data_IF_859923567574
#
_entry.id   IF_859923567574
#
_cell.length_a   1.000
_cell.length_b   1.000
_cell.length_c   1.000
_cell.angle_alpha   90.00
_cell.angle_beta   90.00
_cell.angle_gamma   90.00
#
_symmetry.space_group_name_H-M   'P 1'
#
loop_
_entity.id
_entity.type
_entity.pdbx_description
1 polymer ?
#
# COMPACT_ATOMS: atom_id res chain seq x y z
N UNK A 1 -36.00 20.77 11.12
CA UNK A 1 -34.49 20.81 10.49
C UNK A 1 -35.16 20.78 9.15
N UNK A 2 -34.68 21.18 8.03
CA UNK A 2 -35.20 21.64 6.45
C UNK A 2 -34.26 21.95 6.03
N UNK A 3 -33.66 20.99 4.04
CA UNK A 3 -32.66 20.87 3.61
C UNK A 3 -33.10 21.57 2.03
N UNK A 4 -32.54 22.44 1.89
CA UNK A 4 -33.45 23.17 0.56
C UNK A 4 -32.33 23.08 -0.52
N UNK A 5 -32.14 22.44 -1.72
CA UNK A 5 -31.18 22.76 -3.02
C UNK A 5 -31.13 23.57 -3.29
N UNK A 6 -30.04 23.93 -3.17
CA UNK A 6 -29.58 25.73 -3.93
C UNK A 6 -28.99 25.63 -5.23
N UNK A 7 -28.31 25.01 -5.58
CA UNK A 7 -27.21 24.42 -6.55
C UNK A 7 -26.59 23.12 -7.20
N UNK A 8 -26.45 22.80 -8.20
CA UNK A 8 -26.09 21.63 -8.54
C UNK A 8 -24.58 22.43 -10.12
N UNK A 9 -23.77 22.34 -9.80
CA UNK A 9 -22.96 22.53 -10.95
C UNK A 9 -21.70 21.25 -10.85
N UNK A 10 -22.03 20.39 -11.87
CA UNK A 10 -21.15 18.89 -11.78
C UNK A 10 -21.74 18.04 -10.79
N UNK A 11 -20.15 17.84 -10.05
CA UNK A 11 -20.13 17.21 -8.36
C UNK A 11 -20.33 18.12 -7.36
N UNK A 12 -20.32 19.36 -7.64
CA UNK A 12 -20.72 19.95 -6.65
C UNK A 12 -22.11 20.11 -5.98
N UNK A 13 -22.47 20.07 -5.00
CA UNK A 13 -23.84 20.61 -4.69
C UNK A 13 -23.92 21.76 -3.48
N UNK A 14 -24.78 22.52 -3.32
CA UNK A 14 -24.98 23.52 -2.61
C UNK A 14 -26.46 23.85 -1.82
N UNK A 15 -26.46 23.52 -0.60
CA UNK A 15 -27.38 23.60 -0.03
C UNK A 15 -27.72 24.26 1.23
N UNK A 16 -29.12 24.93 1.77
CA UNK A 16 -29.08 25.57 2.82
C UNK A 16 -30.05 24.31 3.61
N UNK A 17 -29.40 24.21 4.88
CA UNK A 17 -29.80 23.87 5.54
C UNK A 17 -30.20 24.35 7.11
N UNK A 18 -31.56 24.47 7.16
CA UNK A 18 -31.98 25.41 8.21
C UNK A 18 -32.39 24.50 10.14
N UNK A 19 -31.11 24.89 10.54
CA UNK A 19 -31.59 24.23 11.93
C UNK A 19 -32.44 25.08 13.17
N UNK A 20 -33.41 24.04 13.45
CA UNK A 20 -34.69 24.95 14.19
C UNK A 20 -34.10 25.70 15.47
N UNK A 21 -34.63 26.75 16.06
CA UNK A 21 -33.79 27.48 17.09
C UNK A 21 -33.56 27.03 18.45
N UNK A 22 -34.52 26.11 18.59
CA UNK A 22 -34.88 25.07 19.85
C UNK A 22 -33.13 24.00 19.97
N UNK A 23 -33.47 23.38 18.94
CA UNK A 23 -31.75 22.28 18.83
C UNK A 23 -30.48 23.28 18.74
N UNK A 24 -30.79 24.29 18.17
CA UNK A 24 -29.32 25.23 18.14
C UNK A 24 -28.95 25.77 19.54
N UNK A 25 -30.14 26.15 20.34
CA UNK A 25 -29.64 26.74 21.84
C UNK A 25 -29.84 25.32 22.38
N UNK A 26 -29.86 24.63 22.17
CA UNK A 26 -29.67 23.14 23.44
C UNK A 26 -28.17 23.03 22.59
N UNK A 27 -27.66 23.17 21.72
CA UNK A 27 -26.64 23.03 20.88
C UNK A 27 -25.25 24.20 22.00
N UNK A 28 -26.00 25.07 21.52
CA UNK A 28 -24.94 26.17 22.51
C UNK A 28 -25.04 25.98 23.98
N UNK A 29 -26.24 25.49 24.39
CA UNK A 29 -26.16 25.12 25.99
C UNK A 29 -25.05 23.75 26.17
N UNK A 30 -24.41 23.29 25.12
CA UNK A 30 -23.94 22.25 25.38
C UNK A 30 -22.42 23.09 25.02
N UNK A 31 -22.09 23.38 24.20
CA UNK A 31 -20.90 24.44 23.95
C UNK A 31 -20.72 24.93 24.90
N UNK A 32 -21.35 25.98 25.82
CA UNK A 32 -21.13 26.49 26.72
C UNK A 32 -20.69 25.66 27.97
N UNK A 33 -21.10 24.37 28.68
CA UNK A 33 -21.08 23.45 29.24
C UNK A 33 -19.43 22.69 29.18
N UNK A 34 -19.36 22.80 27.87
CA UNK A 34 -17.99 21.90 27.57
C UNK A 34 -16.92 23.36 27.70
N UNK A 35 -17.17 24.56 27.42
CA UNK A 35 -16.17 25.41 27.41
C UNK A 35 -15.98 26.45 28.39
N UNK A 36 -16.92 27.20 29.06
CA UNK A 36 -17.25 27.25 30.34
C UNK A 36 -15.81 27.34 31.15
N UNK A 37 -15.20 26.16 31.17
CA UNK A 37 -13.71 26.81 32.22
C UNK A 37 -12.48 27.66 31.68
N UNK A 38 -12.51 27.48 30.09
CA UNK A 38 -11.59 28.47 29.34
C UNK A 38 -11.96 29.71 29.90
N UNK A 39 -13.11 30.79 29.91
CA UNK A 39 -13.43 31.86 30.20
C UNK A 39 -13.00 32.06 31.50
N UNK A 40 -12.14 33.33 31.80
CA UNK A 40 -12.36 34.32 33.24
C UNK A 40 -12.42 35.21 33.81
N UNK A 41 -13.64 35.11 34.27
CA UNK A 41 -14.81 36.43 34.22
C UNK A 41 -14.49 36.89 35.78
N UNK A 42 -14.32 38.26 36.04
CA UNK A 42 -14.23 38.89 37.61
C UNK A 42 -15.39 38.46 38.72
N UNK A 43 -14.91 38.12 39.73
CA UNK A 43 -16.47 38.12 40.47
C UNK A 43 -16.83 36.45 40.17
N UNK A 44 -16.08 35.89 39.47
CA UNK A 44 -16.37 33.80 39.63
C UNK A 44 -15.50 33.38 39.31
N UNK A 45 -14.92 32.11 40.45
CA UNK A 45 -14.33 31.08 39.90
C UNK A 45 -14.52 30.97 38.87
N UNK A 46 -13.33 30.05 37.75
CA UNK A 46 -13.24 29.49 36.41
C UNK A 46 -14.08 28.71 36.73
N UNK A 47 -14.77 28.76 35.23
CA UNK A 47 -15.66 27.43 35.07
C UNK A 47 -17.04 28.24 35.84
N UNK A 48 -17.60 29.00 36.17
CA UNK A 48 -18.75 28.90 37.85
C UNK A 48 -19.73 29.81 37.01
N UNK A 49 -19.28 30.88 35.83
CA UNK A 49 -19.55 32.46 35.30
C UNK A 49 -21.03 31.51 34.73
N UNK A 50 -22.03 31.78 35.17
CA UNK A 50 -23.33 31.73 33.90
C UNK A 50 -23.27 31.98 32.63
N UNK A 51 -23.67 31.47 31.99
CA UNK A 51 -23.59 31.81 30.05
C UNK A 51 -23.64 33.01 29.85
N UNK A 52 -24.84 33.88 30.48
CA UNK A 52 -25.20 34.85 30.13
C UNK A 52 -24.58 35.98 30.07
N UNK A 53 -23.74 35.69 31.31
CA UNK A 53 -22.77 36.35 32.16
C UNK A 53 -21.38 36.40 31.16
N UNK A 54 -20.99 35.07 30.60
CA UNK A 54 -19.67 35.08 29.68
C UNK A 54 -20.20 35.91 27.96
N UNK A 55 -21.70 35.71 27.58
CA UNK A 55 -22.04 36.09 26.34
C UNK A 55 -21.86 37.86 26.31
N UNK A 56 -21.82 38.47 27.81
CA UNK A 56 -22.22 39.75 28.26
C UNK A 56 -20.78 40.16 27.83
N UNK A 57 -19.77 39.39 28.40
CA UNK A 57 -18.11 39.94 28.26
C UNK A 57 -17.38 39.64 26.84
N UNK A 58 -17.83 38.72 26.13
CA UNK A 58 -16.91 38.13 25.16
C UNK A 58 -18.22 38.33 23.90
N UNK A 59 -19.22 38.63 23.44
CA UNK A 59 -20.14 38.62 22.83
C UNK A 59 -21.01 37.28 22.71
N UNK A 60 -22.57 37.63 22.30
CA UNK A 60 -23.30 36.42 22.26
C UNK A 60 -22.86 35.49 21.29
N UNK A 61 -22.34 35.50 20.01
CA UNK A 61 -21.64 34.37 18.98
C UNK A 61 -20.30 33.70 20.25
N UNK A 62 -20.10 34.14 21.04
CA UNK A 62 -18.98 33.27 21.56
C UNK A 62 -18.48 31.93 21.79
N UNK A 63 -19.99 31.01 21.41
CA UNK A 63 -20.14 29.93 21.66
C UNK A 63 -20.84 29.19 20.18
N UNK A 64 -21.19 30.44 19.35
CA UNK A 64 -21.83 30.12 18.12
C UNK A 64 -20.63 28.93 17.03
N UNK A 65 -19.43 28.97 16.93
CA UNK A 65 -19.29 28.12 16.66
C UNK A 65 -18.79 26.37 16.93
N UNK A 66 -18.60 26.53 18.53
CA UNK A 66 -19.00 25.06 19.03
C UNK A 66 -20.04 24.63 19.07
N UNK A 67 -21.14 25.47 19.00
CA UNK A 67 -22.40 24.78 18.72
C UNK A 67 -22.47 24.34 17.51
N UNK A 68 -22.20 24.75 16.20
CA UNK A 68 -22.17 24.41 14.88
C UNK A 68 -21.15 23.33 15.02
N UNK A 69 -20.07 22.81 15.68
CA UNK A 69 -19.87 22.20 15.99
C UNK A 69 -20.37 20.77 16.53
N UNK A 70 -21.12 20.71 17.02
CA UNK A 70 -22.18 19.75 17.72
C UNK A 70 -23.23 19.74 16.92
N UNK A 71 -24.36 20.67 16.72
CA UNK A 71 -25.12 20.56 16.07
C UNK A 71 -25.00 19.65 14.51
N UNK A 72 -23.90 20.40 13.89
CA UNK A 72 -23.97 19.59 12.60
C UNK A 72 -23.80 18.40 12.19
N UNK A 73 -22.90 17.58 12.73
CA UNK A 73 -22.56 16.20 12.86
C UNK A 73 -24.06 15.31 13.20
N UNK A 74 -24.61 15.33 13.82
CA UNK A 74 -26.33 15.40 14.17
C UNK A 74 -27.32 15.56 13.37
N UNK A 75 -27.31 16.63 12.22
CA UNK A 75 -28.21 17.40 11.53
C UNK A 75 -27.85 16.80 9.88
N UNK A 76 -26.81 16.53 9.40
CA UNK A 76 -26.07 16.26 8.35
C UNK A 76 -26.53 15.04 7.84
N UNK A 77 -26.34 14.23 8.17
CA UNK A 77 -26.76 12.88 7.55
C UNK A 77 -28.21 12.65 6.99
N UNK A 78 -29.18 13.06 8.09
CA UNK A 78 -30.53 13.48 7.73
C UNK A 78 -31.03 14.51 6.67
N UNK A 79 -30.05 15.73 6.15
CA UNK A 79 -30.08 16.54 4.90
C UNK A 79 -29.52 15.75 3.70
N UNK A 80 -28.97 15.08 3.94
CA UNK A 80 -28.06 14.14 2.98
C UNK A 80 -29.41 13.01 2.46
N UNK A 81 -30.00 12.40 3.56
CA UNK A 81 -30.84 11.20 3.41
C UNK A 81 -32.18 12.10 2.30
N UNK A 82 -32.53 13.32 2.99
CA UNK A 82 -33.21 14.05 2.38
C UNK A 82 -33.63 14.38 1.00
N UNK A 83 -32.18 14.77 0.65
CA UNK A 83 -32.02 15.63 -0.36
C UNK A 83 -31.40 14.64 -1.40
N UNK A 84 -31.25 13.17 -1.22
CA UNK A 84 -30.69 11.88 -1.66
C UNK A 84 -29.18 12.49 -2.24
N UNK A 85 -28.11 12.93 -1.43
CA UNK A 85 -27.15 12.88 -1.65
C UNK A 85 -26.07 11.89 -1.12
N UNK A 86 -24.89 12.04 -2.29
CA UNK A 86 -24.10 10.63 -1.93
C UNK A 86 -22.52 11.00 -1.75
N UNK A 87 -22.42 11.69 -0.15
CA UNK A 87 -21.06 12.92 -0.43
C UNK A 87 -19.63 12.04 -0.48
N UNK A 88 -18.60 12.70 -1.62
CA UNK A 88 -17.40 12.07 -1.25
C UNK A 88 -16.47 12.69 -0.59
N UNK A 89 -16.81 13.83 -0.26
CA UNK A 89 -15.83 14.58 1.13
C UNK A 89 -16.31 15.56 1.80
N UNK A 90 -15.38 16.02 2.66
CA UNK A 90 -15.67 16.58 3.63
C UNK A 90 -16.50 18.23 3.17
N UNK A 91 -18.26 18.68 3.65
CA UNK A 91 -18.79 19.76 3.29
C UNK A 91 -17.85 20.49 4.19
N UNK A 92 -17.53 21.85 2.77
CA UNK A 92 -17.81 23.31 3.56
C UNK A 92 -18.86 24.15 4.15
N UNK A 93 -18.96 24.76 5.16
CA UNK A 93 -19.90 25.43 5.79
C UNK A 93 -19.67 26.69 5.95
N UNK A 94 -20.88 27.65 5.33
CA UNK A 94 -20.92 28.89 5.87
C UNK A 94 -22.16 29.67 6.67
N UNK A 95 -21.80 30.47 7.13
CA UNK A 95 -23.42 30.85 8.38
C UNK A 95 -24.17 31.86 7.45
N UNK A 96 -25.24 31.19 7.12
CA UNK A 96 -26.09 32.26 6.70
C UNK A 96 -26.76 33.50 6.99
N UNK A 97 -27.10 32.54 8.45
CA UNK A 97 -28.01 33.60 9.54
C UNK A 97 -28.03 32.82 10.83
N UNK A 98 -28.31 33.78 11.48
CA UNK A 98 -28.38 33.57 13.02
C UNK A 98 -29.56 34.23 13.41
N UNK A 99 -30.56 33.55 14.10
CA UNK A 99 -31.83 34.60 14.25
C UNK A 99 -32.74 33.71 15.40
N UNK A 100 -33.48 34.28 16.06
CA UNK A 100 -34.43 33.62 17.04
C UNK A 100 -35.33 33.17 16.00
N UNK A 101 -36.23 33.34 15.26
CA UNK A 101 -37.06 33.43 14.07
C UNK A 101 -36.68 32.03 13.02
N UNK A 102 -35.36 31.98 12.84
CA UNK A 102 -35.55 31.33 11.44
C UNK A 102 -34.04 30.32 12.27
N UNK A 103 -33.68 30.53 13.24
CA UNK A 103 -32.75 29.64 14.24
C UNK A 103 -31.52 29.69 13.58
N UNK A 104 -30.68 28.70 13.14
CA UNK A 104 -29.35 28.49 12.32
C UNK A 104 -29.55 28.69 11.18
N UNK A 105 -29.37 28.89 10.39
CA UNK A 105 -29.48 28.70 8.95
C UNK A 105 -27.71 28.84 8.05
N UNK A 106 -27.17 27.50 7.47
CA UNK A 106 -26.13 27.18 6.94
C UNK A 106 -26.02 27.16 5.47
N UNK A 107 -24.89 27.35 4.70
CA UNK A 107 -25.03 27.42 3.29
C UNK A 107 -24.24 26.00 3.40
N UNK A 108 -24.42 25.10 2.98
CA UNK A 108 -23.12 23.93 2.93
C UNK A 108 -22.74 23.26 1.62
N UNK A 109 -21.86 23.31 0.83
CA UNK A 109 -21.31 23.02 -0.25
C UNK A 109 -20.42 21.87 -0.20
N UNK A 110 -20.81 20.97 -0.44
CA UNK A 110 -20.04 19.13 -0.60
C UNK A 110 -20.06 18.88 -2.27
N UNK A 111 -19.23 18.00 -2.21
CA UNK A 111 -18.62 17.04 -3.61
C UNK A 111 -19.49 15.89 -3.64
N UNK A 112 -20.69 15.49 -4.47
CA UNK A 112 -21.16 13.98 -4.45
C UNK A 112 -20.71 13.20 -5.19
N UNK A 113 -20.63 11.70 -5.55
CA UNK A 113 -20.75 10.90 -6.46
C UNK A 113 -21.22 11.66 -8.09
N UNK A 114 -20.45 10.99 -8.89
CA UNK A 114 -20.64 11.81 -10.33
C UNK A 114 -21.96 10.80 -10.70
N UNK A 115 -22.98 11.65 -11.50
CA UNK A 115 -23.98 10.88 -12.26
C UNK A 115 -23.47 10.26 -13.60
N UNK A 116 -23.74 9.55 -14.03
CA UNK A 116 -23.65 8.98 -15.64
C UNK A 116 -24.23 8.09 -16.44
N UNK A 117 -24.32 8.33 -17.68
CA UNK A 117 -24.73 7.04 -18.19
C UNK A 117 -23.90 6.04 -18.50
N UNK A 118 -23.89 4.66 -18.22
CA UNK A 118 -23.48 3.51 -18.43
C UNK A 118 -23.37 3.42 -20.12
N UNK A 119 -22.20 2.95 -20.58
CA UNK A 119 -22.11 3.14 -21.63
C UNK A 119 -22.65 1.23 -21.97
N UNK A 120 -21.94 0.89 -23.32
CA UNK A 120 -22.31 -0.64 -23.28
C UNK A 120 -21.79 -1.37 -22.81
N UNK A 121 -22.15 -2.09 -21.84
CA UNK A 121 -21.69 -3.12 -21.07
C UNK A 121 -22.02 -4.58 -20.98
N UNK A 122 -22.95 -5.12 -22.25
CA UNK A 122 -23.70 -6.13 -22.33
C UNK A 122 -23.46 -7.04 -24.00
N UNK A 123 -22.82 -7.66 -24.26
CA UNK A 123 -22.24 -8.36 -25.30
C UNK A 123 -20.98 -8.07 -25.83
N UNK A 124 -20.26 -7.72 -24.83
CA UNK A 124 -18.82 -7.32 -25.31
C UNK A 124 -18.08 -8.35 -25.30
N UNK A 125 -17.32 -8.04 -26.75
CA UNK A 125 -16.59 -9.36 -27.08
C UNK A 125 -14.65 -8.60 -27.34
N UNK A 126 -14.28 -9.57 -26.28
CA UNK A 126 -12.60 -9.51 -26.44
C UNK A 126 -12.37 -10.99 -26.76
N UNK A 127 -10.99 -10.20 -27.25
CA UNK A 127 -10.16 -11.90 -27.16
C UNK A 127 -9.65 -12.88 -26.10
N UNK A 128 -9.91 -14.14 -26.82
CA UNK A 128 -9.56 -14.93 -25.70
C UNK A 128 -8.41 -15.08 -25.31
N UNK A 129 -7.91 -15.39 -24.10
CA UNK A 129 -6.50 -15.41 -23.55
C UNK A 129 -6.74 -16.73 -23.06
N UNK A 130 -5.41 -17.26 -24.15
CA UNK A 130 -5.10 -18.97 -23.99
C UNK A 130 -3.84 -18.84 -23.61
N UNK A 131 -3.59 -19.79 -22.56
CA UNK A 131 -2.43 -19.68 -21.99
C UNK A 131 -2.53 -21.41 -21.37
N UNK A 132 -0.92 -22.15 -22.57
CA UNK A 132 -0.70 -23.18 -22.26
C UNK A 132 0.84 -23.09 -21.67
N UNK A 133 0.36 -24.29 -20.54
CA UNK A 133 1.67 -24.65 -20.07
C UNK A 133 2.38 -25.37 -21.24
N UNK A 134 3.93 -24.92 -21.07
CA UNK A 134 4.61 -25.54 -22.05
C UNK A 134 5.93 -26.73 -21.39
N UNK A 135 6.10 -27.61 -21.59
CA UNK A 135 7.53 -28.47 -20.82
C UNK A 135 8.45 -28.04 -20.29
N UNK A 136 9.17 -26.83 -20.98
CA UNK A 136 9.76 -25.82 -20.62
C UNK A 136 9.60 -25.25 -19.33
N UNK A 137 8.14 -24.79 -19.24
CA UNK A 137 7.76 -23.96 -17.86
C UNK A 137 7.94 -25.17 -16.74
N UNK A 138 7.81 -26.62 -17.15
CA UNK A 138 7.00 -27.67 -16.07
C UNK A 138 8.59 -27.89 -15.77
N UNK A 139 9.52 -28.03 -16.34
CA UNK A 139 11.10 -28.14 -16.31
C UNK A 139 11.98 -27.27 -15.48
N UNK A 140 11.38 -26.22 -15.81
CA UNK A 140 12.24 -24.76 -15.29
C UNK A 140 11.56 -24.65 -13.80
N UNK A 141 10.10 -25.16 -13.19
CA UNK A 141 9.53 -24.95 -11.79
C UNK A 141 9.77 -26.62 -11.31
N UNK A 142 10.57 -27.89 -11.94
CA UNK A 142 11.40 -28.79 -11.46
C UNK A 142 12.86 -28.58 -11.18
N UNK A 143 13.29 -27.64 -11.67
CA UNK A 143 14.54 -27.42 -11.57
C UNK A 143 15.00 -26.20 -10.28
N UNK A 144 13.67 -25.55 -10.21
CA UNK A 144 13.46 -24.52 -8.92
C UNK A 144 13.35 -25.60 -7.94
N UNK A 145 12.98 -26.51 -8.03
CA UNK A 145 13.08 -27.68 -6.70
C UNK A 145 14.09 -28.12 -6.73
N UNK A 146 14.97 -28.64 -7.95
CA UNK A 146 16.08 -29.19 -7.28
C UNK A 146 16.97 -28.17 -6.65
N UNK A 147 16.94 -26.71 -7.60
CA UNK A 147 18.22 -25.94 -6.75
C UNK A 147 17.85 -25.81 -5.26
N UNK A 148 15.88 -25.55 -4.83
CA UNK A 148 16.00 -25.55 -3.37
C UNK A 148 16.39 -26.70 -2.39
N UNK A 149 16.50 -27.75 -2.79
CA UNK A 149 17.12 -29.18 -2.80
C UNK A 149 18.91 -29.29 -2.23
N UNK A 150 19.53 -28.35 -3.26
CA UNK A 150 20.80 -28.00 -3.39
C UNK A 150 21.49 -28.40 -1.84
N UNK A 151 22.52 -29.20 -2.11
CA UNK A 151 23.68 -29.25 -0.84
C UNK A 151 24.77 -28.62 -1.20
N UNK A 152 25.18 -27.74 -0.23
CA UNK A 152 26.56 -27.08 -0.64
C UNK A 152 27.64 -28.25 -0.01
N UNK A 153 28.64 -28.46 -0.54
CA UNK A 153 29.53 -29.56 -0.28
C UNK A 153 31.44 -28.76 -0.58
N UNK A 154 31.87 -29.46 0.15
CA UNK A 154 32.94 -28.70 0.20
C UNK A 154 34.10 -29.40 -1.58
N UNK A 155 34.74 -28.67 -1.65
CA UNK A 155 35.62 -28.69 -2.90
C UNK A 155 36.91 -28.57 -2.90
N UNK A 156 37.81 -29.49 -3.47
CA UNK A 156 38.98 -28.59 -4.03
C UNK A 156 39.42 -27.95 -5.07
N UNK A 157 38.21 -28.15 -5.94
CA UNK A 157 38.52 -27.26 -6.73
C UNK A 157 38.53 -25.74 -6.81
N UNK A 158 39.38 -24.92 -7.86
CA UNK A 158 39.34 -23.70 -8.06
C UNK A 158 38.16 -22.86 -8.01
N UNK A 159 37.45 -21.98 -7.23
CA UNK A 159 36.23 -21.17 -7.31
C UNK A 159 35.64 -20.53 -9.00
N UNK A 160 35.00 -21.23 -9.14
CA UNK A 160 34.08 -20.99 -10.53
C UNK A 160 32.71 -19.72 -9.75
N UNK A 161 32.06 -18.89 -11.11
CA UNK A 161 31.08 -18.06 -10.55
C UNK A 161 29.91 -19.20 -10.28
N UNK A 162 29.33 -18.90 -9.18
CA UNK A 162 28.28 -19.51 -8.35
C UNK A 162 28.50 -20.74 -6.92
N UNK A 163 29.69 -20.43 -7.00
CA UNK A 163 30.61 -21.02 -5.98
C UNK A 163 29.99 -20.13 -4.59
N UNK A 164 30.04 -21.20 -3.38
CA UNK A 164 30.51 -20.12 -1.96
C UNK A 164 32.20 -20.54 -1.40
N UNK A 165 32.17 -19.51 -1.63
CA UNK A 165 33.92 -19.42 -0.54
C UNK A 165 33.93 -18.93 0.72
N UNK A 166 34.10 -19.66 1.57
CA UNK A 166 34.40 -19.48 3.14
C UNK A 166 35.95 -18.37 3.03
N UNK A 167 35.41 -17.14 3.41
CA UNK A 167 36.62 -16.63 3.47
C UNK A 167 36.84 -15.86 4.58
N UNK A 168 37.96 -15.62 4.88
CA UNK A 168 38.72 -14.67 5.85
C UNK A 168 39.48 -13.39 5.53
N UNK A 169 38.22 -12.11 5.67
CA UNK A 169 38.98 -11.17 4.98
C UNK A 169 39.38 -9.88 5.88
N UNK A 170 40.46 -8.98 5.44
CA UNK A 170 40.65 -7.76 6.51
C UNK A 170 40.99 -6.66 5.30
N UNK A 171 40.43 -5.76 5.15
CA UNK A 171 40.79 -4.50 4.49
C UNK A 171 41.22 -3.12 4.88
N UNK A 172 42.52 -2.57 4.09
CA UNK A 172 43.38 -1.82 4.43
C UNK A 172 43.16 -0.27 3.60
N UNK A 173 43.06 0.88 3.82
CA UNK A 173 43.18 1.68 3.21
C UNK A 173 44.64 2.27 3.55
N UNK A 174 45.50 3.00 2.69
CA UNK A 174 46.74 3.29 2.60
C UNK A 174 47.52 2.56 3.88
N UNK A 175 47.41 1.49 3.74
CA UNK A 175 47.76 0.17 4.93
C UNK A 175 47.43 0.05 6.67
N UNK A 176 46.65 0.98 6.60
CA UNK A 176 45.27 0.77 7.66
C UNK A 176 44.62 0.45 7.78
N UNK A 177 44.46 -0.45 8.64
CA UNK A 177 43.14 -1.28 8.80
C UNK A 177 41.81 -0.22 9.20
N UNK A 178 41.23 -0.79 8.42
CA UNK A 178 39.67 0.11 8.67
C UNK A 178 38.28 -0.70 9.46
N UNK A 179 37.92 -0.08 10.38
CA UNK A 179 36.68 -0.89 11.41
C UNK A 179 35.19 -1.16 10.45
N UNK A 180 34.87 -2.40 10.32
CA UNK A 180 33.92 -2.80 9.72
C UNK A 180 34.50 -3.80 8.18
N UNK A 181 36.18 -3.30 8.35
CA UNK A 181 36.65 -4.38 6.79
C UNK A 181 37.03 -5.68 7.15
N UNK A 182 36.67 -6.17 8.71
CA UNK A 182 37.51 -7.40 9.08
C UNK A 182 35.78 -8.57 9.04
N UNK A 183 36.57 -9.76 8.14
CA UNK A 183 35.18 -10.98 8.97
C UNK A 183 35.77 -12.41 8.53
N UNK A 184 35.72 -12.73 9.93
CA UNK A 184 36.52 -14.43 9.46
C UNK A 184 35.22 -15.32 9.24
N UNK A 185 35.67 -16.70 8.33
CA UNK A 185 34.36 -17.64 8.24
C UNK A 185 33.48 -17.25 7.64
N UNK A 186 33.56 -15.80 6.73
CA UNK A 186 32.36 -15.75 6.22
C UNK A 186 31.77 -16.53 4.83
N UNK A 187 30.73 -16.52 4.45
CA UNK A 187 29.82 -17.55 3.76
C UNK A 187 29.83 -16.30 2.04
N UNK A 188 30.90 -16.09 1.28
CA UNK A 188 30.50 -15.29 0.17
C UNK A 188 29.85 -16.21 -1.20
N UNK A 189 29.07 -15.93 -1.84
CA UNK A 189 28.12 -16.16 -2.95
C UNK A 189 29.32 -16.23 -4.16
N UNK A 190 29.73 -16.36 -4.56
CA UNK A 190 30.25 -15.65 -6.33
C UNK A 190 29.54 -15.23 -7.10
N UNK A 191 29.86 -13.79 -7.96
CA UNK A 191 29.06 -13.62 -8.71
C UNK A 191 28.04 -13.13 -8.23
N UNK A 192 27.23 -13.00 -6.82
CA UNK A 192 26.37 -12.55 -6.25
C UNK A 192 26.02 -10.76 -6.01
N UNK A 193 27.27 -10.64 -6.42
CA UNK A 193 27.17 -8.80 -6.02
C UNK A 193 27.10 -8.45 -4.81
N UNK A 194 27.00 -9.43 -3.97
CA UNK A 194 26.95 -8.90 -2.32
C UNK A 194 28.72 -7.77 -1.89
N UNK A 195 29.25 -8.18 -2.87
CA UNK A 195 31.08 -7.47 -2.53
C UNK A 195 30.91 -6.23 -3.16
N UNK A 196 31.55 -5.37 -2.79
CA UNK A 196 31.62 -3.92 -3.70
C UNK A 196 32.31 -4.51 -5.06
N UNK A 197 31.91 -3.73 -6.33
CA UNK A 197 32.51 -4.34 -7.41
C UNK A 197 33.76 -4.78 -8.10
N UNK A 198 33.97 -5.81 -8.60
CA UNK A 198 35.26 -6.23 -8.60
C UNK A 198 36.04 -6.92 -7.61
N UNK A 199 35.16 -7.32 -6.55
CA UNK A 199 36.03 -8.18 -5.26
C UNK A 199 35.80 -9.59 -5.78
N UNK A 200 34.30 -10.54 -5.86
CA UNK A 200 33.82 -10.85 -6.22
C UNK A 200 35.21 -12.20 -7.53
N UNK A 201 35.01 -11.54 -8.28
CA UNK A 201 35.94 -11.36 -9.47
C UNK A 201 37.02 -12.13 -9.50
N UNK A 202 37.86 -11.25 -8.55
CA UNK A 202 39.31 -11.41 -8.17
C UNK A 202 39.87 -12.69 -7.43
N UNK A 203 38.48 -13.36 -6.96
CA UNK A 203 38.48 -14.71 -5.93
C UNK A 203 38.43 -15.90 -6.61
N UNK A 204 37.51 -15.78 -8.15
CA UNK A 204 37.65 -16.81 -9.56
C UNK A 204 39.13 -17.47 -9.55
N UNK A 205 38.73 -18.73 -9.57
CA UNK A 205 40.21 -19.08 -9.69
C UNK A 205 41.11 -19.76 -8.71
N UNK A 206 40.98 -18.95 -7.75
CA UNK A 206 41.59 -19.70 -6.23
C UNK A 206 41.00 -21.01 -5.69
N UNK A 207 41.74 -21.33 -4.47
CA UNK A 207 41.29 -22.23 -4.08
C UNK A 207 41.70 -22.25 -2.71
N UNK A 208 40.82 -23.20 -1.90
CA UNK A 208 41.07 -23.44 -0.40
C UNK A 208 42.43 -23.17 -0.06
N UNK A 209 43.18 -22.51 1.05
CA UNK A 209 43.95 -22.71 1.43
C UNK A 209 44.83 -21.04 1.09
N UNK A 210 44.55 -20.22 0.20
CA UNK A 210 45.35 -19.46 -0.46
C UNK A 210 44.67 -17.83 -0.26
N UNK A 211 46.05 -17.25 -0.18
CA UNK A 211 45.91 -15.55 0.07
C UNK A 211 45.77 -15.08 -0.86
N UNK A 212 45.14 -14.14 -0.81
CA UNK A 212 44.59 -13.31 -2.52
C UNK A 212 45.20 -11.70 -2.03
N UNK A 213 45.18 -10.56 -2.30
CA UNK A 213 45.74 -9.51 -1.76
C UNK A 213 44.33 -8.70 -3.08
N UNK A 214 42.99 -8.26 -2.55
CA UNK A 214 41.96 -8.00 -3.45
C UNK A 214 41.86 -6.37 -3.58
N UNK A 215 42.34 -6.12 -4.79
CA UNK A 215 42.33 -4.44 -4.99
C UNK A 215 41.02 -3.92 -5.72
N UNK A 216 40.18 -3.31 -4.68
CA UNK A 216 38.89 -2.48 -5.19
C UNK A 216 39.10 -1.36 -5.06
N UNK A 217 37.84 -0.50 -5.67
CA UNK A 217 37.82 1.02 -5.06
C UNK A 217 36.32 1.29 -4.67
N UNK A 218 35.91 1.84 -3.95
CA UNK A 218 34.58 1.69 -2.85
C UNK A 218 33.81 2.88 -3.84
N UNK A 219 32.47 1.98 -4.39
CA UNK A 219 31.46 3.37 -5.35
C UNK A 219 31.24 4.32 -4.28
N UNK A 220 31.03 5.67 -5.40
CA UNK A 220 31.29 7.07 -4.80
C UNK A 220 29.98 7.60 -3.92
N UNK A 221 29.00 6.74 -3.90
CA UNK A 221 28.05 6.73 -3.10
C UNK A 221 27.76 5.84 -1.80
N UNK A 222 29.42 5.55 -1.39
CA UNK A 222 29.18 4.19 0.07
C UNK A 222 28.59 5.59 1.08
N UNK A 223 28.13 4.78 1.42
CA UNK A 223 27.34 5.37 3.11
C UNK A 223 28.22 5.70 3.86
N UNK A 224 29.72 5.21 3.59
CA UNK A 224 30.83 5.62 5.34
C UNK A 224 31.48 6.78 4.30
N UNK A 225 31.74 7.79 4.74
CA UNK A 225 32.12 9.11 3.73
C UNK A 225 33.38 8.95 3.42
N UNK A 226 34.37 8.41 4.86
CA UNK A 226 35.60 7.81 4.62
C UNK A 226 36.33 7.32 3.60
N UNK A 227 35.48 6.23 3.00
CA UNK A 227 35.60 5.12 1.86
C UNK A 227 35.12 5.20 0.84
N UNK A 228 34.04 6.37 0.82
CA UNK A 228 33.15 6.54 -0.73
C UNK A 228 35.02 6.84 -1.92
N UNK A 229 34.21 6.65 -2.69
CA UNK A 229 35.34 6.58 -3.78
C UNK A 229 37.17 6.35 -3.65
N UNK A 230 37.26 5.69 -2.51
CA UNK A 230 38.55 5.59 -2.09
C UNK A 230 39.28 4.34 -2.28
N UNK A 231 40.56 4.00 -3.06
CA UNK A 231 40.96 2.50 -3.08
C UNK A 231 41.24 1.91 -2.15
N UNK A 232 40.89 0.46 -1.70
CA UNK A 232 41.47 -0.43 -0.95
C UNK A 232 41.67 -1.99 -0.84
N UNK A 233 42.96 -2.44 -0.40
CA UNK A 233 43.47 -3.52 -0.21
C UNK A 233 42.67 -4.71 0.96
N UNK A 234 42.37 -5.92 0.03
CA UNK A 234 41.70 -6.62 1.08
C UNK A 234 42.37 -7.55 1.38
N UNK A 235 42.93 -8.31 1.76
CA UNK A 235 44.01 -9.41 2.67
C UNK A 235 43.03 -10.50 2.43
N UNK A 236 42.27 -11.76 1.41
CA UNK A 236 41.52 -12.41 1.85
C UNK A 236 42.28 -13.56 1.72
N UNK A 237 41.94 -14.68 2.69
CA UNK A 237 42.31 -16.09 2.17
C UNK A 237 40.46 -16.56 2.68
N UNK A 238 41.28 -17.88 1.57
CA UNK A 238 39.93 -18.78 0.79
C UNK A 238 40.14 -20.18 2.24
N UNK A 239 39.23 -20.09 3.27
CA UNK A 239 39.32 -21.49 4.26
C UNK A 239 38.79 -22.26 3.51
N UNK A 240 37.71 -22.31 2.37
CA UNK A 240 36.86 -23.76 1.94
C UNK A 240 36.20 -23.07 0.70
N UNK A 241 36.15 -23.89 -0.73
CA UNK A 241 35.15 -23.94 -1.32
C UNK A 241 34.18 -24.73 -1.42
N UNK A 242 32.81 -24.29 -1.87
CA UNK A 242 31.84 -25.13 -1.48
C UNK A 242 31.10 -24.98 -2.78
N UNK A 243 31.01 -26.13 -3.39
CA UNK A 243 29.67 -26.17 -4.39
C UNK A 243 28.66 -26.52 -4.50
N UNK A 244 27.57 -26.01 -5.24
CA UNK A 244 26.15 -26.36 -5.01
C UNK A 244 26.05 -27.57 -5.94
N UNK A 245 26.24 -28.81 -5.31
CA UNK A 245 25.44 -30.03 -5.92
C UNK A 245 23.76 -30.30 -5.77
N UNK A 246 23.62 -30.34 -7.23
CA UNK A 246 22.08 -30.26 -7.43
C UNK A 246 21.80 -31.74 -7.32
N UNK A 247 20.50 -32.17 -6.57
CA UNK A 247 20.25 -33.71 -6.58
C UNK A 247 20.00 -33.99 -8.02
N UNK A 248 20.02 -35.34 -7.97
CA UNK A 248 19.72 -35.83 -9.57
C UNK A 248 18.04 -36.01 -9.68
N UNK A 249 17.82 -35.20 -10.61
CA UNK A 249 16.00 -35.35 -11.38
C UNK A 249 15.88 -36.72 -11.21
N UNK A 250 15.61 -37.54 -10.40
CA UNK A 250 15.07 -39.26 -10.26
C UNK A 250 14.14 -39.40 -9.37
N UNK A 251 13.14 -40.44 -8.94
CA UNK A 251 12.74 -41.36 -8.03
C UNK A 251 13.34 -40.62 -6.75
N UNK A 252 14.21 -41.09 -6.15
CA UNK A 252 14.73 -40.42 -5.28
C UNK A 252 14.14 -39.53 -4.79
N UNK A 253 15.15 -38.57 -5.55
CA UNK A 253 15.02 -36.80 -5.16
C UNK A 253 13.24 -36.68 -5.11
N UNK A 254 12.02 -37.28 -5.95
CA UNK A 254 11.11 -36.67 -6.12
C UNK A 254 10.17 -37.49 -4.19
N UNK A 255 10.94 -38.72 -3.74
CA UNK A 255 10.93 -39.24 -2.50
C UNK A 255 11.24 -38.37 -1.55
N UNK A 256 12.21 -38.11 -1.16
CA UNK A 256 13.39 -37.43 -0.31
C UNK A 256 13.00 -35.77 -0.41
N UNK A 257 12.14 -35.05 -0.91
CA UNK A 257 12.05 -33.78 -1.39
C UNK A 257 11.02 -33.20 -1.24
N UNK A 258 9.97 -34.40 -1.75
CA UNK A 258 8.55 -33.74 -1.70
C UNK A 258 7.27 -35.50 -0.87
N UNK A 259 6.09 -35.45 -1.43
CA UNK A 259 5.64 -35.99 -0.94
C UNK A 259 5.09 -37.47 -1.85
N UNK A 260 5.76 -37.44 -2.93
CA UNK A 260 5.61 -38.18 -4.19
C UNK A 260 6.73 -39.26 -4.41
N UNK A 261 6.66 -40.56 -4.99
CA UNK A 261 7.41 -41.47 -4.94
C UNK A 261 7.90 -41.67 -5.61
N UNK A 262 7.59 -41.26 -6.82
CA UNK A 262 7.89 -41.08 -8.60
C UNK A 262 8.60 -39.59 -9.32
N UNK A 263 9.56 -39.61 -9.74
CA UNK A 263 9.35 -38.24 -10.65
C UNK A 263 8.43 -38.03 -10.95
N UNK A 264 8.13 -38.95 -11.71
CA UNK A 264 6.44 -38.99 -13.19
C UNK A 264 5.78 -38.62 -12.15
N UNK A 265 5.41 -38.61 -10.96
CA UNK A 265 4.03 -38.38 -10.09
C UNK A 265 4.17 -36.56 -9.87
N UNK A 266 5.64 -36.55 -9.07
CA UNK A 266 6.01 -35.17 -8.88
C UNK A 266 5.82 -34.03 -10.37
N UNK A 267 6.15 -34.54 -11.23
CA UNK A 267 6.15 -33.72 -13.22
C UNK A 267 4.49 -33.99 -12.89
N UNK A 268 3.66 -34.71 -12.74
CA UNK A 268 2.53 -34.85 -12.92
C UNK A 268 1.56 -33.65 -12.26
N UNK A 269 2.05 -33.81 -10.82
CA UNK A 269 1.50 -33.13 -9.77
C UNK A 269 1.95 -31.03 -10.56
N UNK A 270 3.22 -30.87 -10.87
CA UNK A 270 3.85 -30.05 -10.85
C UNK A 270 2.88 -29.05 -12.38
N UNK A 271 3.12 -29.91 -13.21
CA UNK A 271 2.20 -29.79 -14.35
C UNK A 271 0.43 -29.36 -14.18
N UNK A 272 -0.28 -30.55 -13.17
CA UNK A 272 -1.63 -30.11 -12.75
C UNK A 272 -1.65 -28.62 -12.06
N UNK A 273 -0.39 -28.27 -11.44
CA UNK A 273 -0.88 -26.96 -10.56
C UNK A 273 -0.31 -25.50 -11.26
N UNK A 274 0.46 -25.91 -12.83
CA UNK A 274 1.03 -24.80 -13.42
C UNK A 274 -0.32 -24.54 -14.33
N UNK A 275 -1.08 -25.72 -14.83
CA UNK A 275 -2.37 -25.32 -15.62
C UNK A 275 -3.13 -24.82 -14.85
N UNK A 276 -3.48 -25.22 -13.15
CA UNK A 276 -4.46 -24.43 -12.37
C UNK A 276 -4.21 -23.10 -12.61
N UNK A 277 -2.80 -22.59 -12.19
CA UNK A 277 -2.40 -21.53 -12.22
C UNK A 277 -2.83 -21.05 -13.59
N UNK A 278 -2.18 -21.28 -14.47
CA UNK A 278 -2.39 -20.77 -16.04
C UNK A 278 -4.08 -20.44 -16.10
N UNK A 279 -4.82 -21.62 -15.98
CA UNK A 279 -6.14 -21.16 -16.15
C UNK A 279 -7.09 -19.89 -15.29
N UNK A 280 -6.26 -19.63 -14.05
CA UNK A 280 -6.60 -18.89 -13.21
C UNK A 280 -6.27 -17.56 -13.58
N UNK A 281 -5.14 -17.36 -14.06
CA UNK A 281 -4.54 -16.33 -14.91
C UNK A 281 -5.63 -15.45 -16.23
N UNK A 282 -5.18 -16.58 -16.67
CA UNK A 282 -5.97 -16.76 -18.14
C UNK A 282 -7.83 -15.97 -17.98
N UNK A 283 -8.36 -16.23 -16.51
CA UNK A 283 -9.44 -16.06 -16.44
C UNK A 283 -9.49 -14.52 -15.60
N UNK A 284 -8.34 -14.42 -14.93
CA UNK A 284 -8.23 -13.27 -14.52
C UNK A 284 -7.82 -11.83 -15.49
N UNK A 285 -7.06 -12.85 -16.59
CA UNK A 285 -6.53 -11.66 -17.25
C UNK A 285 -8.11 -11.23 -18.44
N UNK A 286 -8.89 -12.13 -18.89
CA UNK A 286 -9.84 -12.13 -19.41
C UNK A 286 -11.05 -11.16 -18.61
N UNK A 287 -11.16 -11.42 -17.42
CA UNK A 287 -12.04 -10.48 -16.15
C UNK A 287 -11.83 -9.12 -16.81
N UNK A 288 -9.93 -8.88 -16.67
CA UNK A 288 -9.52 -7.27 -16.92
C UNK A 288 -9.72 -6.48 -18.25
N UNK A 289 -9.87 -7.52 -19.07
CA UNK A 289 -10.09 -6.98 -20.45
C UNK A 289 -12.05 -6.86 -20.90
N UNK A 290 -12.20 -7.62 -20.20
CA UNK A 290 -13.67 -7.13 -20.16
C UNK A 290 -13.89 -5.81 -19.19
N UNK A 291 -13.51 -5.73 -18.11
CA UNK A 291 -13.45 -4.27 -17.59
C UNK A 291 -13.09 -3.05 -18.49
N UNK A 292 -11.76 -3.28 -18.51
CA UNK A 292 -11.47 -1.96 -19.61
C UNK A 292 -12.09 -1.74 -20.37
N UNK A 293 -12.40 -2.84 -21.17
CA UNK A 293 -13.59 -2.43 -22.41
C UNK A 293 -14.93 -2.09 -22.03
N UNK A 294 -15.33 -2.64 -21.12
CA UNK A 294 -16.72 -1.97 -20.20
C UNK A 294 -16.47 0.17 -20.05
N UNK A 295 -15.39 -0.29 -19.19
CA UNK A 295 -15.11 1.21 -18.63
C UNK A 295 -14.07 2.22 -19.67
N UNK A 296 -13.78 2.13 -21.07
CA UNK A 296 -13.60 2.18 -21.83
C UNK A 296 -14.66 2.77 -22.85
N UNK A 297 -16.32 2.34 -23.01
CA UNK A 297 -17.46 2.47 -23.52
C UNK A 297 -18.28 3.49 -22.79
N UNK A 298 -17.66 3.78 -20.96
CA UNK A 298 -18.52 5.25 -20.32
C UNK A 298 -17.74 5.67 -20.02
N UNK A 299 -18.56 7.01 -20.43
CA UNK A 299 -17.78 8.45 -20.19
C UNK A 299 -18.51 9.09 -18.85
N UNK A 300 -17.49 9.16 -17.85
CA UNK A 300 -17.63 9.72 -16.69
C UNK A 300 -16.58 10.69 -16.45
N UNK A 301 -17.16 11.76 -15.53
CA UNK A 301 -15.76 12.99 -15.42
C UNK A 301 -15.82 12.60 -14.30
N UNK A 302 -14.53 12.34 -13.67
CA UNK A 302 -14.32 11.86 -12.21
C UNK A 302 -13.60 12.64 -11.02
N UNK A 303 -14.54 13.18 -10.11
CA UNK A 303 -14.15 14.33 -9.19
C UNK A 303 -12.79 14.19 -8.52
N UNK A 304 -11.88 15.26 -8.80
CA UNK A 304 -10.48 15.24 -7.84
C UNK A 304 -10.34 14.83 -6.62
N UNK A 305 -11.62 15.07 -6.15
CA UNK A 305 -11.34 14.71 -4.33
C UNK A 305 -11.70 13.06 -4.62
N UNK A 306 -12.08 11.96 -5.24
CA UNK A 306 -11.73 10.85 -5.65
C UNK A 306 -10.83 10.01 -5.52
N UNK A 307 -10.50 10.84 -6.99
CA UNK A 307 -8.70 10.60 -7.08
C UNK A 307 -8.01 11.11 -5.69
N UNK A 308 -8.00 11.93 -4.99
CA UNK A 308 -6.56 12.14 -4.17
C UNK A 308 -7.26 11.05 -2.99
N UNK A 309 -8.65 11.06 -3.03
CA UNK A 309 -8.68 9.80 -1.77
C UNK A 309 -8.02 8.27 -1.84
N UNK A 310 -8.16 7.74 -3.62
CA UNK A 310 -7.71 6.78 -3.81
C UNK A 310 -6.23 6.70 -3.52
N UNK A 311 -5.34 8.45 -4.28
CA UNK A 311 -3.79 7.90 -3.61
C UNK A 311 -3.81 8.13 -2.44
N UNK A 312 -4.35 8.29 -1.24
CA UNK A 312 -4.49 8.88 0.45
C UNK A 312 -4.31 7.54 0.55
N UNK A 313 -5.29 6.04 0.01
CA UNK A 313 -5.73 5.15 0.47
C UNK A 313 -4.34 4.47 -0.17
N UNK A 314 -3.75 4.28 -1.59
CA UNK A 314 -2.92 3.87 -1.61
C UNK A 314 -1.44 3.91 -0.98
N UNK A 315 -1.57 5.35 -0.30
CA UNK A 315 -0.16 6.05 0.20
C UNK A 315 -0.20 5.12 1.66
N UNK A 316 -1.36 4.86 2.06
CA UNK A 316 -1.46 3.71 3.62
C UNK A 316 -1.64 2.66 3.12
N UNK A 317 -1.75 2.12 1.90
CA UNK A 317 -1.28 0.65 1.94
C UNK A 317 -0.11 0.22 2.10
N UNK A 318 0.87 0.92 1.05
CA UNK A 318 2.41 1.34 1.07
C UNK A 318 2.67 1.24 2.54
N UNK A 319 2.38 2.34 3.26
CA UNK A 319 2.81 2.31 4.47
C UNK A 319 2.74 1.05 5.67
N UNK A 320 1.28 0.39 5.47
CA UNK A 320 1.03 -1.14 6.20
C UNK A 320 1.91 -2.19 5.73
N UNK A 321 2.23 -1.81 4.11
CA UNK A 321 3.23 -3.24 3.50
C UNK A 321 4.63 -2.82 4.34
N UNK A 322 4.99 -1.73 4.31
CA UNK A 322 6.23 -1.36 4.82
C UNK A 322 6.40 -1.89 6.51
N UNK A 323 5.34 -1.48 7.21
CA UNK A 323 5.43 -2.20 8.17
C UNK A 323 5.45 -3.64 8.81
N UNK A 324 4.74 -4.02 7.79
CA UNK A 324 4.88 -5.86 7.73
C UNK A 324 6.15 -6.31 7.52
N UNK A 325 6.77 -5.49 6.91
CA UNK A 325 8.41 -5.69 6.42
C UNK A 325 8.95 -5.44 7.60
N UNK A 326 8.86 -4.78 8.50
CA UNK A 326 9.57 -4.09 9.81
C UNK A 326 10.03 -3.05 9.58
N UNK A 327 9.88 -1.75 8.75
CA UNK A 327 10.03 -0.95 7.58
C UNK A 327 9.05 0.35 8.31
N UNK A 328 9.56 1.26 9.34
CA UNK A 328 8.97 2.52 9.69
C UNK A 328 8.95 3.55 7.61
N UNK A 329 7.91 4.16 7.76
CA UNK A 329 7.67 5.28 6.37
C UNK A 329 8.88 6.10 7.10
N UNK A 330 9.53 6.87 8.33
CA UNK A 330 10.21 7.41 8.32
C UNK A 330 11.57 7.02 8.11
N UNK A 331 11.99 5.84 8.17
CA UNK A 331 13.28 4.38 8.05
C UNK A 331 13.63 4.62 6.24
N UNK A 332 11.79 4.29 5.53
CA UNK A 332 12.16 4.67 4.29
C UNK A 332 12.59 5.92 4.00
N UNK A 333 11.97 7.00 4.16
CA UNK A 333 11.90 8.33 3.82
C UNK A 333 14.21 8.61 4.03
N UNK A 334 14.47 8.57 4.87
CA UNK A 334 15.64 8.65 5.67
C UNK A 334 16.32 7.81 4.60
N UNK A 335 16.32 6.47 4.10
CA UNK A 335 16.84 5.74 2.99
C UNK A 335 16.29 6.09 1.54
N UNK A 336 15.78 6.95 1.28
CA UNK A 336 15.63 7.68 0.18
C UNK A 336 15.98 8.93 -0.49
N UNK A 337 16.46 9.45 1.20
CA UNK A 337 16.92 10.70 1.28
C UNK A 337 15.78 12.20 0.47
N UNK A 338 14.56 11.61 1.26
CA UNK A 338 13.40 12.66 0.95
C UNK A 338 12.67 12.78 1.69
N UNK A 339 12.18 14.22 2.01
CA UNK A 339 10.87 14.73 3.18
C UNK A 339 9.76 13.76 2.87
N UNK A 340 8.97 14.08 3.59
CA UNK A 340 7.49 13.40 3.43
C UNK A 340 6.82 14.19 2.32
N UNK A 341 6.97 15.65 2.25
CA UNK A 341 6.56 16.57 1.34
C UNK A 341 6.13 16.25 -0.14
N UNK A 342 8.33 15.96 -0.41
CA UNK A 342 8.37 15.95 -1.53
C UNK A 342 8.18 14.03 -1.89
N UNK A 343 8.02 13.24 -1.05
CA UNK A 343 8.60 11.75 -1.52
C UNK A 343 5.82 11.66 -1.44
N UNK A 344 5.32 12.68 -0.96
CA UNK A 344 4.14 12.62 -1.13
C UNK A 344 3.79 13.23 -2.53
N UNK A 345 4.46 14.21 -2.87
CA UNK A 345 4.16 14.94 -4.08
C UNK A 345 4.51 14.25 -5.45
N UNK A 346 5.87 13.66 -5.27
CA UNK A 346 6.20 12.36 -6.32
C UNK A 346 5.11 11.39 -6.29
N UNK A 347 4.67 10.40 -5.30
CA UNK A 347 3.82 9.25 -5.26
C UNK A 347 2.39 10.12 -6.11
N UNK A 348 1.89 11.33 -5.61
CA UNK A 348 0.60 11.73 -5.85
C UNK A 348 1.14 12.07 -7.73
N UNK A 349 1.79 12.10 -8.09
CA UNK A 349 2.20 12.39 -9.90
C UNK A 349 2.29 11.38 -10.41
N UNK A 350 2.97 10.26 -9.77
CA UNK A 350 3.22 9.23 -10.06
C UNK A 350 2.44 8.28 -10.48
N UNK A 351 1.23 8.35 -9.26
CA UNK A 351 -0.19 6.96 -9.60
C UNK A 351 -1.13 7.74 -9.54
N UNK A 352 -1.51 9.19 -10.16
CA UNK A 352 -2.77 9.96 -10.51
C UNK A 352 -3.42 9.14 -11.67
N UNK A 353 -2.92 8.92 -12.49
CA UNK A 353 -3.06 7.87 -13.76
C UNK A 353 -3.56 6.70 -13.56
N UNK A 354 -2.83 5.88 -12.46
CA UNK A 354 -3.64 4.50 -11.95
C UNK A 354 -4.75 4.85 -11.30
N UNK A 355 -4.84 5.74 -10.18
CA UNK A 355 -5.80 6.27 -9.34
C UNK A 355 -7.34 6.80 -9.94
N UNK A 356 -7.15 7.32 -11.00
CA UNK A 356 -8.04 7.93 -11.89
C UNK A 356 -8.80 6.54 -12.81
N UNK A 357 -7.90 5.77 -13.50
CA UNK A 357 -8.58 4.31 -13.52
C UNK A 357 -9.69 3.31 -12.67
N UNK A 358 -8.56 3.61 -11.47
CA UNK A 358 -9.60 2.61 -10.40
C UNK A 358 -10.44 3.44 -9.90
N UNK A 359 -10.47 4.48 -9.90
CA UNK A 359 -12.05 5.32 -9.53
C UNK A 359 -12.79 5.00 -10.54
N UNK A 360 -12.32 5.00 -12.06
CA UNK A 360 -13.69 4.98 -12.95
C UNK A 360 -14.08 3.56 -12.79
N UNK A 361 -13.20 2.80 -12.55
CA UNK A 361 -13.32 0.97 -13.06
C UNK A 361 -14.26 1.07 -11.62
N UNK A 362 -14.32 1.37 -10.45
CA UNK A 362 -15.18 1.25 -9.51
C UNK A 362 -16.42 2.18 -9.15
N UNK A 363 -16.65 3.15 -10.29
CA UNK A 363 -17.60 3.98 -10.14
C UNK A 363 -18.77 3.50 -11.39
N UNK A 364 -18.09 2.95 -12.43
CA UNK A 364 -18.83 1.83 -13.72
C UNK A 364 -19.22 0.51 -12.96
N UNK A 365 -18.75 -0.25 -12.69
CA UNK A 365 -19.11 -1.46 -11.47
C UNK A 365 -19.74 -1.28 -10.85
N UNK A 366 -19.89 -0.37 -9.75
CA UNK A 366 -21.00 -0.13 -9.15
C UNK A 366 -22.27 0.77 -9.76
N UNK A 367 -22.27 1.37 -10.99
CA UNK A 367 -23.31 1.53 -11.70
C UNK A 367 -24.00 0.48 -12.18
N UNK A 368 -23.10 -0.85 -12.70
CA UNK A 368 -23.84 -2.02 -13.40
C UNK A 368 -24.09 -2.45 -12.41
N UNK A 369 -23.82 -2.66 -10.92
CA UNK A 369 -24.14 -3.49 -9.31
C UNK A 369 -25.41 -3.42 -9.53
N UNK A 370 -25.70 -1.49 -9.42
CA UNK A 370 -27.09 -1.44 -9.05
C UNK A 370 -28.08 -1.48 -10.47
N UNK A 371 -27.65 -1.02 -11.48
CA UNK A 371 -28.53 -1.56 -13.25
C UNK A 371 -29.29 -2.92 -12.92
N UNK A 372 -28.05 -3.93 -12.84
CA UNK A 372 -28.22 -4.96 -12.54
C UNK A 372 -28.78 -5.87 -11.33
N UNK A 373 -29.42 -4.88 -10.71
CA UNK A 373 -29.79 -5.23 -8.60
C UNK A 373 -29.05 -6.71 -8.52
N UNK A 374 -27.56 -6.42 -8.29
CA UNK A 374 -26.83 -7.50 -7.64
C UNK A 374 -27.15 -7.24 -6.38
N UNK A 375 -27.37 -8.43 -5.74
CA UNK A 375 -27.39 -8.45 -4.32
C UNK A 375 -26.78 -9.41 -3.62
N UNK A 376 -26.15 -9.31 -2.55
CA UNK A 376 -25.19 -10.37 -2.38
C UNK A 376 -25.83 -10.79 -1.22
N UNK A 377 -26.03 -12.24 -1.19
CA UNK A 377 -26.56 -13.03 0.20
C UNK A 377 -25.40 -13.12 1.55
N UNK A 378 -26.04 -13.24 2.68
CA UNK A 378 -25.22 -13.56 3.84
C UNK A 378 -24.21 -14.51 3.62
N UNK A 379 -25.06 -16.07 3.03
CA UNK A 379 -23.99 -16.91 3.10
C UNK A 379 -23.02 -16.84 1.81
N UNK A 380 -23.02 -15.85 0.67
CA UNK A 380 -22.18 -15.55 -0.15
C UNK A 380 -21.08 -14.70 0.93
N UNK A 381 -21.18 -13.63 1.90
CA UNK A 381 -20.59 -13.21 2.78
C UNK A 381 -19.85 -13.88 3.31
N UNK A 382 -20.34 -14.74 4.28
CA UNK A 382 -20.10 -15.97 5.13
C UNK A 382 -18.89 -16.96 4.38
N UNK A 383 -19.42 -17.52 3.08
CA UNK A 383 -18.38 -18.06 2.32
C UNK A 383 -17.20 -17.48 2.24
N UNK A 384 -17.00 -16.67 1.78
CA UNK A 384 -15.81 -15.91 1.34
C UNK A 384 -14.89 -15.47 2.75
N UNK A 385 -15.54 -14.85 3.88
CA UNK A 385 -15.24 -14.96 5.19
C UNK A 385 -13.90 -16.03 5.65
N UNK A 386 -14.80 -16.64 5.03
CA UNK A 386 -14.61 -18.71 5.58
C UNK A 386 -13.49 -18.80 5.03
N UNK A 387 -13.44 -18.56 2.95
CA UNK A 387 -12.32 -18.78 2.26
C UNK A 387 -11.02 -17.69 3.20
N UNK A 388 -11.16 -16.77 3.36
CA UNK A 388 -10.11 -15.76 3.62
C UNK A 388 -9.21 -16.17 4.98
N UNK A 389 -10.20 -16.63 5.81
CA UNK A 389 -9.84 -17.10 7.37
C UNK A 389 -9.11 -18.30 6.99
N UNK A 390 -9.50 -18.70 5.76
CA UNK A 390 -8.78 -20.69 5.25
C UNK A 390 -6.94 -20.32 5.51
N UNK A 391 -7.12 -19.14 4.05
CA UNK A 391 -6.29 -18.97 3.83
C UNK A 391 -5.05 -17.99 4.70
N UNK A 392 -5.22 -16.91 5.43
CA UNK A 392 -4.66 -16.86 6.11
C UNK A 392 -4.37 -17.51 8.37
N UNK A 393 -4.82 -18.61 7.92
CA UNK A 393 -4.65 -19.58 9.02
C UNK A 393 -5.37 -19.00 10.66
N UNK A 394 -6.41 -18.17 9.96
CA UNK A 394 -7.12 -17.24 11.63
C UNK A 394 -9.03 -18.33 11.24
N UNK A 395 -9.22 -18.23 12.65
CA UNK A 395 -10.48 -18.07 12.78
C UNK A 395 -11.22 -17.46 12.61
N UNK A 396 -12.62 -17.89 11.95
CA UNK A 396 -13.37 -16.62 11.84
C UNK A 396 -14.09 -16.24 13.25
#
# INVERSE_FOLDING_TARGET
MKAELIKKEGNVVNFKLTIDNDKFEAAINKAYNKNKGRFNIAGFRKGKAPRRIIENNYGKGVFYEDAIDIVFPEVYPSALDELQLAPIDRPSIDVEEISKDNGLVLVVQVEVQPEFELGQYKGIEVAKVDYNVTDEEVDAKLNELQEKASRLVDSDKEIENGDTANIDFEGFKDDVAFEGGKAEGHNLVIGSGSFIPGFEDQLIGKKAGEEVDVNVTFPADYHAEELAGAPVVFKVKVNAVKVKELPELNDEFAADTTEFNTLAELRADVTAKAEEESKEAAKNELRNRVIEKVVANTEVEVPEAMVKHEIDNQLMELNYQLQYQGFGMEQFLQMTGKTMDEFKAEFTASRREEALRNVKTSLVIEAIAKAENVEVSEEEVNSEVQKMADAYKMTV
#
